data_IF_776462152860
#
_entry.id   IF_776462152860
#
_cell.length_a   1.000
_cell.length_b   1.000
_cell.length_c   1.000
_cell.angle_alpha   90.00
_cell.angle_beta   90.00
_cell.angle_gamma   90.00
#
_symmetry.space_group_name_H-M   'P 1'
#
loop_
_entity.id
_entity.type
_entity.pdbx_description
1 polymer ?
#
# COMPACT_ATOMS: atom_id res chain seq x y z
N UNK A 1 2.48 3.53 -39.24
CA UNK A 1 3.35 2.76 -38.76
C UNK A 1 2.25 2.48 -37.72
N UNK A 2 2.38 0.76 -37.63
CA UNK A 2 2.00 0.43 -36.29
C UNK A 2 2.36 0.49 -34.94
N UNK A 3 2.48 1.35 -33.88
CA UNK A 3 2.77 1.76 -33.02
C UNK A 3 3.26 0.51 -32.33
N UNK A 4 3.96 0.33 -31.96
CA UNK A 4 4.63 -1.46 -31.22
C UNK A 4 3.91 -0.93 -29.83
N UNK A 5 3.52 -2.14 -29.37
CA UNK A 5 2.52 -2.27 -28.36
C UNK A 5 3.89 -1.92 -27.06
N UNK A 6 2.98 -1.23 -26.19
CA UNK A 6 4.37 -0.86 -25.05
C UNK A 6 4.79 -1.91 -24.39
N UNK A 7 5.90 -2.08 -23.96
CA UNK A 7 6.56 -3.12 -23.15
C UNK A 7 7.13 -2.75 -21.81
N UNK A 8 6.81 -3.74 -20.19
CA UNK A 8 6.33 -3.36 -19.32
C UNK A 8 7.44 -4.71 -18.40
N UNK A 9 8.29 -4.37 -17.71
CA UNK A 9 9.50 -5.68 -17.17
C UNK A 9 8.91 -5.60 -15.60
N UNK A 10 8.43 -6.82 -15.36
CA UNK A 10 8.06 -7.04 -13.41
C UNK A 10 9.30 -7.47 -13.40
N UNK A 11 9.30 -6.92 -11.82
CA UNK A 11 10.77 -7.39 -11.06
C UNK A 11 10.17 -7.93 -10.00
N UNK A 12 10.39 -9.53 -9.93
CA UNK A 12 9.67 -9.86 -8.71
C UNK A 12 8.23 -10.31 -9.06
N UNK A 13 8.40 -11.37 -8.88
CA UNK A 13 6.80 -12.52 -9.48
C UNK A 13 5.97 -13.13 -8.55
N UNK A 14 5.96 -12.16 -7.03
CA UNK A 14 5.38 -12.58 -6.38
C UNK A 14 3.78 -12.43 -6.34
N UNK A 15 2.83 -12.73 -5.36
CA UNK A 15 1.40 -12.65 -5.36
C UNK A 15 1.15 -10.59 -5.94
N UNK A 16 1.59 -9.99 -5.75
CA UNK A 16 1.36 -9.01 -6.41
C UNK A 16 1.92 -8.54 -8.07
N UNK A 17 3.03 -8.96 -8.08
CA UNK A 17 3.64 -9.12 -9.36
C UNK A 17 3.05 -9.88 -10.47
N UNK A 18 2.12 -11.44 -9.78
CA UNK A 18 1.27 -12.03 -10.84
C UNK A 18 -0.24 -11.21 -11.23
N UNK A 19 0.00 -10.77 -9.74
CA UNK A 19 -1.30 -10.00 -10.73
C UNK A 19 -1.33 -8.59 -11.20
N UNK A 20 -0.56 -7.87 -11.39
CA UNK A 20 -0.16 -7.07 -12.17
C UNK A 20 0.14 -7.21 -13.51
N UNK A 21 1.00 -8.44 -13.61
CA UNK A 21 1.82 -8.70 -15.12
C UNK A 21 0.58 -9.47 -15.55
N UNK A 22 -0.58 -9.89 -14.65
CA UNK A 22 -1.81 -10.30 -15.97
C UNK A 22 -2.98 -8.73 -15.95
N UNK A 23 -2.90 -8.05 -15.26
CA UNK A 23 -2.97 -6.82 -15.82
C UNK A 23 -2.43 -5.93 -17.11
N UNK A 24 -1.14 -5.86 -16.39
CA UNK A 24 -0.53 -5.21 -18.02
C UNK A 24 -0.92 -5.89 -19.10
N UNK A 25 -0.99 -7.33 -18.96
CA UNK A 25 -0.86 -8.31 -20.83
C UNK A 25 -2.52 -8.32 -20.73
N UNK A 26 -3.58 -7.64 -19.94
CA UNK A 26 -4.76 -7.51 -20.08
C UNK A 26 -4.85 -5.86 -21.33
N UNK A 27 -4.15 -5.06 -21.07
CA UNK A 27 -4.01 -3.79 -21.66
C UNK A 27 -2.77 -4.00 -23.02
N UNK A 28 -3.29 -5.19 -23.62
CA UNK A 28 -2.08 -5.67 -24.62
C UNK A 28 -0.75 -4.94 -24.13
N UNK A 29 -0.05 -4.85 -23.38
CA UNK A 29 1.19 -4.45 -22.82
C UNK A 29 2.05 -5.86 -23.12
N UNK A 30 3.11 -5.73 -23.90
CA UNK A 30 4.17 -6.83 -23.64
C UNK A 30 4.88 -6.91 -22.68
N UNK A 31 4.38 -7.95 -21.81
CA UNK A 31 5.20 -8.20 -20.28
C UNK A 31 6.47 -9.16 -19.99
N UNK A 32 7.26 -8.78 -19.93
CA UNK A 32 8.44 -9.45 -19.27
C UNK A 32 8.88 -9.80 -18.14
N UNK A 33 8.94 -10.75 -17.49
CA UNK A 33 9.20 -10.85 -16.24
C UNK A 33 10.33 -11.16 -15.34
N UNK A 34 10.84 -11.16 -14.36
CA UNK A 34 12.25 -11.29 -14.00
C UNK A 34 11.94 -11.33 -12.12
N UNK A 35 12.80 -12.78 -11.76
CA UNK A 35 12.51 -13.10 -10.35
C UNK A 35 13.90 -13.56 -9.79
N UNK A 36 14.16 -13.02 -8.96
CA UNK A 36 15.48 -14.18 -8.26
C UNK A 36 15.30 -15.48 -8.19
N UNK A 37 14.52 -16.14 -7.70
CA UNK A 37 13.81 -17.34 -7.67
C UNK A 37 13.61 -17.93 -8.82
N UNK A 38 14.37 -19.32 -9.03
CA UNK A 38 13.92 -19.64 -10.04
C UNK A 38 12.72 -20.38 -10.35
N UNK A 39 11.96 -20.93 -9.13
CA UNK A 39 10.48 -21.75 -9.06
C UNK A 39 9.52 -20.75 -9.55
N UNK A 40 9.68 -18.82 -9.00
CA UNK A 40 9.06 -18.01 -9.62
C UNK A 40 9.60 -17.45 -10.99
N UNK A 41 10.23 -17.37 -11.60
CA UNK A 41 10.85 -17.58 -13.19
C UNK A 41 10.14 -19.15 -13.73
N UNK A 42 10.31 -19.96 -13.42
CA UNK A 42 9.77 -21.10 -13.74
C UNK A 42 7.98 -20.67 -14.07
N UNK A 43 7.27 -20.58 -12.33
CA UNK A 43 5.88 -20.50 -12.91
C UNK A 43 5.70 -18.95 -13.78
N UNK A 44 6.49 -17.97 -14.17
CA UNK A 44 5.81 -16.99 -14.62
C UNK A 44 6.22 -17.88 -16.85
N UNK A 45 6.86 -18.43 -16.85
CA UNK A 45 7.07 -19.17 -17.90
C UNK A 45 5.42 -19.92 -17.54
N UNK A 46 4.95 -20.96 -17.04
CA UNK A 46 3.58 -21.72 -16.95
C UNK A 46 2.69 -20.86 -17.35
N UNK A 47 2.71 -19.52 -16.57
CA UNK A 47 1.87 -18.45 -16.58
C UNK A 47 1.66 -17.84 -17.99
N UNK A 48 2.79 -17.92 -19.10
CA UNK A 48 2.81 -17.42 -20.51
C UNK A 48 3.46 -16.37 -20.68
N UNK A 49 4.24 -16.02 -19.47
CA UNK A 49 4.86 -14.61 -19.61
C UNK A 49 6.50 -15.03 -20.52
N UNK A 50 7.58 -14.31 -21.21
CA UNK A 50 8.48 -13.64 -21.48
C UNK A 50 8.60 -13.85 -19.67
N UNK A 51 10.33 -14.23 -19.85
CA UNK A 51 10.97 -13.87 -18.97
C UNK A 51 12.34 -13.34 -19.32
N UNK A 52 13.33 -13.13 -18.74
CA UNK A 52 14.45 -12.06 -18.61
C UNK A 52 15.41 -12.59 -17.30
N UNK A 53 16.53 -13.16 -17.70
CA UNK A 53 17.61 -13.44 -16.52
C UNK A 53 18.60 -12.30 -16.80
N UNK A 54 18.43 -11.65 -17.92
CA UNK A 54 19.06 -10.19 -17.73
C UNK A 54 18.40 -9.13 -17.74
N UNK A 55 17.77 -9.02 -16.61
CA UNK A 55 16.32 -7.59 -17.34
C UNK A 55 17.22 -6.03 -17.10
N UNK A 56 18.52 -5.61 -17.11
CA UNK A 56 19.05 -4.46 -17.03
C UNK A 56 19.71 -4.47 -18.39
N UNK A 57 19.89 -5.52 -19.72
CA UNK A 57 20.56 -5.01 -20.43
C UNK A 57 19.60 -4.28 -21.82
N UNK A 58 18.07 -4.64 -21.36
CA UNK A 58 17.20 -4.16 -22.43
C UNK A 58 16.26 -3.07 -22.59
N UNK A 59 15.39 -2.35 -23.27
CA UNK A 59 14.88 -1.39 -23.12
C UNK A 59 13.55 -1.77 -22.87
N UNK A 60 12.75 -0.63 -22.00
CA UNK A 60 11.26 -1.10 -21.68
C UNK A 60 10.75 0.26 -21.85
N UNK A 61 9.10 0.26 -22.03
CA UNK A 61 8.44 1.53 -21.37
C UNK A 61 8.25 2.20 -19.86
N UNK A 62 8.18 0.57 -19.19
CA UNK A 62 7.79 0.65 -18.18
C UNK A 62 8.84 -0.65 -17.16
N UNK A 63 9.22 -0.46 -16.13
CA UNK A 63 9.87 -1.01 -15.12
C UNK A 63 8.80 -1.28 -13.82
N UNK A 64 8.32 -2.19 -13.39
CA UNK A 64 7.42 -2.62 -12.27
C UNK A 64 8.01 -3.33 -11.14
N UNK A 65 8.22 -2.35 -10.33
CA UNK A 65 9.00 -3.19 -8.85
C UNK A 65 8.09 -3.99 -7.76
N UNK A 66 7.89 -5.40 -7.98
CA UNK A 66 7.16 -5.89 -6.96
C UNK A 66 8.27 -6.49 -5.97
N UNK A 67 8.99 -6.03 -5.84
CA UNK A 67 9.81 -7.16 -4.70
C UNK A 67 9.23 -6.89 -3.34
N UNK A 68 10.01 -7.49 -2.29
CA UNK A 68 10.00 -6.63 -0.90
C UNK A 68 10.67 -5.50 -0.37
N UNK A 69 9.56 -4.89 0.11
CA UNK A 69 9.75 -3.76 0.12
C UNK A 69 11.57 -2.93 0.38
N UNK A 70 12.19 -3.31 1.55
CA UNK A 70 13.85 -3.18 1.25
C UNK A 70 14.70 -3.52 0.13
N UNK A 71 14.41 -3.88 -0.62
CA UNK A 71 14.55 -4.34 -2.00
C UNK A 71 14.62 -2.58 -2.73
N UNK A 72 13.53 -2.43 -3.03
CA UNK A 72 12.90 -1.33 -3.73
C UNK A 72 14.92 -0.18 -4.39
N UNK A 73 14.80 0.27 -3.26
CA UNK A 73 16.09 1.30 -3.31
C UNK A 73 17.22 0.90 -4.62
N UNK A 74 17.17 -0.55 -3.56
CA UNK A 74 18.71 -0.95 -3.97
C UNK A 74 18.63 -1.72 -5.99
N UNK A 75 17.19 -1.59 -5.70
CA UNK A 75 16.94 -2.29 -7.46
C UNK A 75 16.64 -0.70 -8.67
N UNK A 76 16.07 0.39 -7.72
CA UNK A 76 16.18 1.48 -8.41
C UNK A 76 17.85 1.80 -8.84
N UNK A 77 18.56 1.90 -7.83
CA UNK A 77 20.00 2.39 -7.99
C UNK A 77 20.92 1.44 -9.19
N UNK A 78 20.28 0.22 -8.84
CA UNK A 78 20.34 -0.86 -10.24
C UNK A 78 20.14 -0.12 -11.71
N UNK A 79 18.90 0.13 -12.01
CA UNK A 79 18.04 0.16 -12.50
C UNK A 79 18.89 1.73 -13.43
N UNK A 80 19.51 2.76 -12.31
CA UNK A 80 20.21 4.02 -12.66
C UNK A 80 21.55 3.43 -13.09
N UNK A 81 22.22 2.88 -12.34
CA UNK A 81 23.21 2.76 -12.60
C UNK A 81 24.05 1.98 -13.55
N UNK A 82 23.04 1.07 -14.28
CA UNK A 82 22.94 -0.30 -15.44
C UNK A 82 22.55 1.33 -16.69
N UNK A 83 21.86 1.93 -16.59
CA UNK A 83 21.12 2.89 -17.32
C UNK A 83 20.05 2.10 -18.35
N UNK A 84 19.33 1.73 -17.66
CA UNK A 84 18.23 0.84 -18.36
C UNK A 84 17.62 2.19 -18.91
N UNK A 85 17.37 1.27 -19.97
CA UNK A 85 16.19 3.12 -20.60
C UNK A 85 14.92 2.33 -20.08
N UNK A 86 14.15 3.28 -19.82
CA UNK A 86 12.29 3.10 -19.66
C UNK A 86 11.86 4.44 -19.48
N UNK A 87 10.69 4.74 -20.18
CA UNK A 87 10.14 5.38 -19.75
C UNK A 87 9.62 6.38 -18.31
N UNK A 88 9.48 5.22 -17.56
CA UNK A 88 8.85 4.79 -16.10
C UNK A 88 9.17 4.06 -15.27
N UNK A 89 9.33 4.32 -14.16
CA UNK A 89 9.78 3.41 -13.02
C UNK A 89 8.80 3.38 -12.36
N UNK A 90 8.00 2.26 -11.82
CA UNK A 90 6.99 1.64 -10.78
C UNK A 90 7.90 1.34 -9.68
N UNK A 91 7.37 2.04 -8.74
CA UNK A 91 8.01 1.01 -7.43
C UNK A 91 6.39 0.85 -6.52
N UNK A 92 6.19 -0.39 -5.70
CA UNK A 92 5.08 -0.71 -4.81
C UNK A 92 5.67 0.12 -3.42
N UNK A 93 4.38 0.41 -3.22
CA UNK A 93 4.78 0.89 -1.66
C UNK A 93 4.96 0.28 -0.54
N UNK A 94 5.40 0.23 0.45
CA UNK A 94 6.05 1.54 0.58
C UNK A 94 7.19 2.01 -0.14
N UNK A 95 7.72 3.10 -0.88
CA UNK A 95 8.70 3.55 -1.42
C UNK A 95 10.52 2.98 -0.91
N UNK A 96 10.13 3.75 0.85
CA UNK A 96 11.49 3.23 1.13
C UNK A 96 10.76 2.95 2.84
N UNK A 97 11.74 1.77 3.61
CA UNK A 97 11.57 1.37 5.29
C UNK A 97 12.65 1.79 5.60
N UNK A 98 13.85 2.87 5.54
CA UNK A 98 14.68 2.90 6.37
C UNK A 98 15.78 4.05 6.08
N UNK A 99 16.21 5.06 6.84
CA UNK A 99 16.77 5.84 6.57
C UNK A 99 18.31 5.84 6.10
N UNK A 100 18.63 4.70 5.45
CA UNK A 100 19.53 4.41 4.85
C UNK A 100 18.92 4.58 2.96
N UNK A 101 17.91 3.53 3.23
CA UNK A 101 17.46 3.69 1.90
C UNK A 101 16.97 5.31 1.08
N UNK A 102 16.26 5.99 2.36
CA UNK A 102 16.07 7.26 1.92
C UNK A 102 17.45 8.28 1.68
N UNK A 103 18.47 7.82 2.37
CA UNK A 103 19.89 8.93 1.90
C UNK A 103 19.92 8.07 0.27
N UNK A 104 20.15 6.97 0.13
CA UNK A 104 20.37 6.29 -1.44
C UNK A 104 19.75 6.44 -2.44
N UNK A 105 18.44 7.22 -1.80
CA UNK A 105 16.90 7.27 -2.72
C UNK A 105 17.74 9.05 -2.91
N UNK A 106 18.03 9.77 -2.33
CA UNK A 106 18.35 11.21 -2.20
C UNK A 106 19.42 11.68 -2.98
N UNK A 107 20.71 10.46 -2.83
CA UNK A 107 21.85 10.42 -3.76
C UNK A 107 21.61 10.23 -5.59
N UNK A 108 20.69 9.44 -5.36
CA UNK A 108 20.03 9.33 -7.05
C UNK A 108 19.70 10.25 -7.63
N UNK A 109 18.77 10.98 -7.02
CA UNK A 109 17.44 12.41 -7.26
C UNK A 109 18.52 13.32 -7.13
N UNK A 110 19.92 13.45 -6.70
CA UNK A 110 21.09 14.61 -6.60
C UNK A 110 22.20 15.02 -7.75
N UNK A 111 21.84 13.17 -8.12
CA UNK A 111 22.80 12.73 -9.68
C UNK A 111 21.96 13.03 -10.69
N UNK A 112 20.69 12.83 -10.90
CA UNK A 112 19.47 12.60 -12.20
C UNK A 112 17.90 13.43 -11.22
N UNK A 113 17.71 14.60 -11.57
CA UNK A 113 16.87 15.57 -11.02
C UNK A 113 15.56 15.03 -12.19
N UNK A 114 15.89 14.46 -13.09
CA UNK A 114 15.38 13.90 -14.35
C UNK A 114 14.06 12.17 -13.38
N UNK A 115 14.75 12.03 -12.48
CA UNK A 115 13.98 11.05 -11.84
C UNK A 115 12.83 11.31 -10.78
N UNK A 116 12.83 12.51 -10.17
CA UNK A 116 11.50 13.11 -9.98
C UNK A 116 9.65 12.68 -10.81
N UNK A 117 10.02 12.56 -12.17
CA UNK A 117 9.17 12.81 -12.99
C UNK A 117 8.89 10.79 -13.94
N UNK A 118 10.18 10.55 -13.45
CA UNK A 118 10.34 9.07 -13.77
C UNK A 118 9.70 8.29 -13.13
N UNK A 119 9.87 8.33 -11.47
CA UNK A 119 9.65 7.51 -10.72
C UNK A 119 8.18 7.32 -10.17
N UNK A 120 6.93 6.49 -10.10
CA UNK A 120 5.81 6.54 -9.85
C UNK A 120 5.93 5.81 -8.61
N UNK A 121 4.89 6.08 -7.32
CA UNK A 121 4.94 4.51 -6.19
C UNK A 121 3.38 4.28 -6.12
N UNK A 122 3.23 2.90 -6.39
CA UNK A 122 2.31 2.30 -6.51
C UNK A 122 1.32 2.17 -5.19
N UNK A 123 0.31 3.25 -5.06
CA UNK A 123 -0.53 3.31 -3.85
C UNK A 123 -1.95 3.09 -4.73
N UNK A 124 -2.43 1.95 -4.21
CA UNK A 124 -3.40 1.82 -5.72
C UNK A 124 -4.71 2.29 -4.67
N UNK A 125 -4.52 2.67 -3.69
CA UNK A 125 -6.07 3.28 -2.57
C UNK A 125 -6.62 4.73 -3.21
N UNK A 126 -5.39 5.28 -3.57
CA UNK A 126 -5.78 6.81 -4.29
C UNK A 126 -6.45 6.60 -5.85
N UNK A 127 -6.99 5.41 -6.08
CA UNK A 127 -7.97 5.08 -7.39
C UNK A 127 -9.35 4.41 -6.60
N UNK A 128 -9.28 4.40 -5.07
CA UNK A 128 -10.51 3.66 -5.00
C UNK A 128 -11.72 5.28 -5.03
N UNK A 129 -12.38 4.42 -5.91
CA UNK A 129 -14.32 4.86 -6.21
C UNK A 129 -14.93 5.22 -4.94
N UNK A 130 -15.08 4.20 -3.96
CA UNK A 130 -15.60 4.29 -2.73
C UNK A 130 -15.26 5.61 -1.74
N UNK A 131 -14.00 5.00 -1.66
CA UNK A 131 -13.04 6.76 -0.99
C UNK A 131 -13.92 8.22 -1.77
N UNK A 132 -13.25 8.49 -3.05
CA UNK A 132 -13.45 9.49 -3.75
C UNK A 132 -15.05 9.61 -3.72
N UNK A 133 -15.62 8.71 -3.76
CA UNK A 133 -17.56 9.27 -2.91
C UNK A 133 -17.55 9.13 -1.78
N UNK A 134 -17.01 9.16 -0.70
CA UNK A 134 -17.18 9.16 0.43
C UNK A 134 -16.66 10.89 0.24
N UNK A 135 -15.80 11.39 0.03
CA UNK A 135 -15.01 12.76 0.17
C UNK A 135 -15.63 13.30 -0.30
N UNK A 136 -16.81 13.15 -1.29
CA UNK A 136 -17.76 13.54 -2.33
C UNK A 136 -18.99 14.60 -1.34
N UNK A 137 -19.25 12.98 -0.29
CA UNK A 137 -21.01 13.27 0.07
C UNK A 137 -20.45 13.92 1.55
N UNK A 138 -18.74 14.42 2.11
CA UNK A 138 -18.25 14.74 3.08
C UNK A 138 -18.23 16.41 3.13
N UNK A 139 -18.07 16.60 1.53
CA UNK A 139 -18.38 18.28 1.04
C UNK A 139 -19.26 19.48 2.14
N UNK A 140 -18.23 20.08 2.96
CA UNK A 140 -19.06 21.01 3.40
C UNK A 140 -19.60 20.51 5.04
N UNK A 141 -19.64 18.88 5.41
CA UNK A 141 -19.63 18.41 6.34
C UNK A 141 -18.84 18.34 7.24
N UNK A 142 -19.31 18.89 8.92
CA UNK A 142 -18.29 18.97 10.06
C UNK A 142 -17.85 17.59 10.89
N UNK A 143 -17.10 16.87 9.71
CA UNK A 143 -16.33 15.51 10.48
C UNK A 143 -15.93 15.84 12.08
N UNK A 144 -16.60 14.91 12.97
CA UNK A 144 -15.72 15.08 14.43
C UNK A 144 -14.55 13.62 14.20
N UNK A 145 -14.93 12.99 14.04
CA UNK A 145 -14.12 11.20 14.16
C UNK A 145 -14.40 10.64 12.77
N UNK A 146 -12.74 9.76 12.50
CA UNK A 146 -12.89 9.22 11.64
C UNK A 146 -11.99 7.87 12.15
N UNK A 147 -12.84 6.92 11.88
CA UNK A 147 -11.68 5.49 11.96
C UNK A 147 -11.29 4.77 10.83
N UNK A 148 -10.04 4.48 10.74
CA UNK A 148 -9.79 3.41 9.76
C UNK A 148 -9.32 2.22 10.26
N UNK A 149 -9.84 1.30 10.00
CA UNK A 149 -9.39 -0.38 10.04
C UNK A 149 -8.83 -1.17 9.08
N UNK A 150 -7.69 -1.73 9.08
CA UNK A 150 -7.16 -2.54 7.75
C UNK A 150 -6.58 -3.69 8.52
N UNK A 151 -7.29 -4.87 9.27
CA UNK A 151 -7.10 -5.80 9.54
C UNK A 151 -6.83 -7.06 9.00
N UNK A 152 -6.24 -8.31 9.23
CA UNK A 152 -6.00 -9.39 8.49
C UNK A 152 -5.18 -10.31 9.23
N UNK A 153 -5.62 -11.44 9.96
CA UNK A 153 -4.39 -12.45 10.33
C UNK A 153 -3.68 -13.19 9.16
N UNK A 154 -2.46 -12.60 9.17
CA UNK A 154 -1.72 -13.27 8.06
C UNK A 154 -0.19 -14.20 8.22
N UNK A 155 -0.84 -14.88 9.44
CA UNK A 155 0.00 -16.14 9.85
C UNK A 155 -0.01 -17.11 8.94
N UNK A 156 -0.74 -17.29 8.40
CA UNK A 156 -0.78 -18.50 7.06
C UNK A 156 -0.35 -18.12 6.38
N UNK A 157 -0.50 -16.55 6.15
CA UNK A 157 -0.04 -15.96 4.34
C UNK A 157 1.58 -15.98 4.89
N UNK A 158 2.62 -15.79 6.28
CA UNK A 158 3.01 -15.94 6.56
C UNK A 158 4.30 -17.03 6.52
N UNK A 159 3.90 -18.04 6.97
CA UNK A 159 3.95 -19.40 7.12
C UNK A 159 4.31 -20.10 5.18
N UNK A 160 3.52 -19.42 4.55
CA UNK A 160 3.29 -19.76 2.73
C UNK A 160 4.18 -18.90 2.26
N UNK A 161 5.60 -18.18 3.25
CA UNK A 161 6.77 -17.51 2.39
C UNK A 161 6.46 -15.89 2.45
N UNK A 162 5.19 -15.48 2.45
CA UNK A 162 4.83 -14.13 2.42
C UNK A 162 5.62 -13.21 3.11
N UNK A 163 6.33 -12.41 2.48
CA UNK A 163 6.76 -11.19 2.83
C UNK A 163 6.69 -10.81 4.18
N UNK A 164 7.47 -10.08 5.43
CA UNK A 164 7.23 -9.32 6.06
C UNK A 164 8.63 -8.50 6.28
N UNK A 165 7.92 -7.43 6.71
CA UNK A 165 8.76 -6.06 6.78
C UNK A 165 9.51 -5.92 8.17
N UNK A 166 10.62 -6.49 8.13
CA UNK A 166 11.71 -6.65 9.64
C UNK A 166 12.06 -5.12 9.65
N UNK A 167 12.05 -3.87 9.07
CA UNK A 167 12.40 -2.84 9.49
C UNK A 167 11.32 -1.78 10.39
N UNK A 168 9.68 -2.08 9.84
CA UNK A 168 9.10 -1.24 10.23
C UNK A 168 7.27 -2.06 10.75
N UNK A 169 7.72 -3.24 10.68
CA UNK A 169 6.64 -4.59 11.13
C UNK A 169 5.26 -4.16 10.30
N UNK A 170 4.31 -3.91 11.39
CA UNK A 170 2.67 -3.82 11.01
C UNK A 170 2.98 -2.23 10.50
N UNK A 171 3.32 -1.39 10.46
CA UNK A 171 3.60 0.05 10.06
C UNK A 171 4.07 -0.26 8.56
N UNK A 172 5.17 -0.63 8.18
CA UNK A 172 5.34 -1.39 6.73
C UNK A 172 4.41 -1.79 5.52
N UNK A 173 2.91 -2.38 6.75
CA UNK A 173 2.30 -3.12 5.41
C UNK A 173 1.17 -2.46 5.24
N UNK A 174 0.54 -2.33 6.41
CA UNK A 174 -1.25 -1.69 5.79
C UNK A 174 -0.99 0.08 5.70
N UNK A 175 -0.37 0.76 6.75
CA UNK A 175 -0.29 2.05 6.99
C UNK A 175 -0.53 2.84 5.94
N UNK A 176 0.63 2.10 4.66
CA UNK A 176 0.51 3.47 3.58
C UNK A 176 -0.99 3.28 2.72
N UNK A 177 -1.58 2.77 2.70
CA UNK A 177 -2.98 2.15 2.52
C UNK A 177 -3.73 3.05 3.21
N UNK A 178 -3.94 3.58 4.71
CA UNK A 178 -4.21 3.86 5.18
C UNK A 178 -4.18 5.77 5.05
N UNK A 179 -2.64 5.68 5.30
CA UNK A 179 -2.22 7.36 4.82
C UNK A 179 -2.78 7.89 3.17
N UNK A 180 -2.91 7.07 2.34
CA UNK A 180 -3.56 7.15 1.09
C UNK A 180 -4.70 7.33 1.20
N UNK A 181 -5.68 6.90 1.72
CA UNK A 181 -7.09 7.02 2.51
C UNK A 181 -7.15 8.62 2.94
N UNK A 182 -6.30 8.65 3.97
CA UNK A 182 -6.47 10.09 4.71
C UNK A 182 -6.27 10.93 4.19
N UNK A 183 -5.56 11.24 2.88
CA UNK A 183 -5.01 12.51 2.12
C UNK A 183 -6.33 12.23 1.21
N UNK A 184 -6.84 11.52 0.98
CA UNK A 184 -7.89 11.42 0.00
C UNK A 184 -9.30 12.48 0.25
N UNK A 185 -9.02 12.07 1.77
CA UNK A 185 -10.40 12.37 2.64
C UNK A 185 -9.89 13.98 3.46
N UNK A 186 -9.37 14.65 2.63
CA UNK A 186 -8.21 15.75 3.18
C UNK A 186 -8.15 15.84 4.65
N UNK A 187 -7.58 14.93 4.54
CA UNK A 187 -7.17 14.82 6.41
C UNK A 187 -5.59 15.24 6.55
N UNK A 188 -4.86 15.74 7.56
CA UNK A 188 -3.66 16.44 7.61
C UNK A 188 -2.74 15.14 8.49
N UNK A 189 -2.08 14.96 7.33
CA UNK A 189 -0.95 13.79 8.10
C UNK A 189 0.60 14.26 8.81
N UNK A 190 0.67 15.81 8.47
CA UNK A 190 2.03 16.26 8.52
C UNK A 190 2.66 17.08 9.83
N UNK A 191 1.43 16.98 10.43
CA UNK A 191 0.95 18.13 11.87
C UNK A 191 0.19 17.53 12.77
N UNK A 192 0.13 16.27 13.03
CA UNK A 192 -1.07 15.18 13.86
C UNK A 192 -0.44 15.73 15.29
N UNK A 193 -1.71 15.84 15.95
CA UNK A 193 -1.79 16.23 17.85
C UNK A 193 -1.34 14.17 18.08
N UNK A 194 -0.61 13.80 18.23
CA UNK A 194 -0.46 12.41 18.23
C UNK A 194 -0.82 12.52 19.52
N UNK A 195 -2.15 11.67 19.91
CA UNK A 195 -2.31 11.06 21.13
C UNK A 195 -2.27 9.51 21.90
N UNK A 196 -2.00 8.98 21.17
CA UNK A 196 -1.86 7.52 21.05
C UNK A 196 -0.93 6.99 19.80
N UNK A 197 0.42 6.45 20.24
CA UNK A 197 1.07 5.48 18.96
C UNK A 197 1.82 4.45 19.53
N UNK A 198 0.92 2.97 19.08
CA UNK A 198 1.02 2.39 20.19
C UNK A 198 1.12 0.70 19.43
N UNK A 199 2.54 0.31 19.08
CA UNK A 199 3.08 -1.55 18.54
C UNK A 199 2.23 -2.53 19.62
N UNK A 200 1.33 -3.07 19.38
CA UNK A 200 1.29 -4.22 19.86
C UNK A 200 2.05 -5.64 19.64
N UNK A 201 2.88 -6.05 20.17
CA UNK A 201 3.74 -6.84 19.79
C UNK A 201 3.32 -8.44 20.65
N UNK A 202 3.26 -9.68 20.47
CA UNK A 202 3.44 -10.82 20.71
C UNK A 202 4.48 -11.30 21.91
N UNK A 203 4.67 -11.06 22.46
CA UNK A 203 5.12 -12.00 23.66
C UNK A 203 6.84 -12.93 23.06
N UNK A 204 5.55 -13.73 22.44
CA UNK A 204 5.99 -15.57 21.78
C UNK A 204 6.03 -15.05 20.30
N UNK A 205 5.68 -14.21 19.68
CA UNK A 205 6.25 -14.46 17.91
C UNK A 205 6.19 -13.24 17.62
N UNK A 206 7.24 -12.06 17.25
CA UNK A 206 7.77 -10.92 17.08
C UNK A 206 6.91 -9.67 15.68
N UNK A 207 6.35 -11.33 14.89
CA UNK A 207 5.69 -10.92 13.35
C UNK A 207 4.35 -10.56 13.44
N UNK A 208 3.76 -11.26 14.70
CA UNK A 208 2.17 -11.30 15.72
C UNK A 208 2.11 -10.03 15.85
N UNK A 209 1.87 -9.02 15.40
CA UNK A 209 1.82 -7.76 15.62
C UNK A 209 0.56 -6.61 15.46
N UNK A 210 0.10 -5.72 15.98
CA UNK A 210 -0.71 -4.67 15.12
C UNK A 210 -0.28 -3.07 15.80
N UNK A 211 -0.98 -1.81 15.05
CA UNK A 211 -0.93 -0.87 15.53
C UNK A 211 -2.03 -0.24 15.80
N UNK A 212 -1.81 0.65 16.63
CA UNK A 212 -3.14 1.70 17.36
C UNK A 212 -2.02 3.40 17.24
N UNK A 213 -2.88 3.97 16.32
CA UNK A 213 -2.67 5.38 16.35
C UNK A 213 -4.24 6.24 16.48
N UNK A 214 -3.71 7.16 17.32
CA UNK A 214 -4.87 7.87 17.66
C UNK A 214 -4.30 9.64 17.34
N UNK A 215 -4.84 10.39 17.03
CA UNK A 215 -4.25 11.90 16.87
C UNK A 215 -5.40 12.66 16.53
N UNK A 216 -5.32 13.78 16.99
CA UNK A 216 -6.09 15.40 16.17
C UNK A 216 -5.47 15.65 15.53
N UNK A 217 -6.16 16.25 13.76
CA UNK A 217 -5.96 16.83 13.01
C UNK A 217 -6.32 18.38 12.95
N UNK A 218 -5.91 19.13 12.30
CA UNK A 218 -5.96 20.53 12.34
C UNK A 218 -6.91 21.35 12.19
N UNK A 219 -8.20 20.49 11.73
CA UNK A 219 -9.79 20.71 11.86
C UNK A 219 -10.09 20.46 12.90
N UNK A 220 -9.61 19.47 14.26
CA UNK A 220 -10.12 19.23 15.06
C UNK A 220 -10.69 17.52 15.25
N UNK A 221 -10.95 16.76 14.15
CA UNK A 221 -11.29 15.75 13.69
C UNK A 221 -10.33 14.98 14.59
N UNK A 222 -10.76 13.84 15.54
CA UNK A 222 -10.25 12.41 15.86
C UNK A 222 -9.97 11.69 14.72
N UNK A 223 -9.10 11.43 14.64
CA UNK A 223 -8.21 10.43 13.79
C UNK A 223 -7.82 8.81 14.57
N UNK A 224 -8.42 7.60 14.54
CA UNK A 224 -7.92 6.66 14.76
C UNK A 224 -7.80 5.60 13.28
N UNK A 225 -6.84 5.27 13.58
CA UNK A 225 -5.74 3.84 13.06
C UNK A 225 -5.89 2.70 13.72
N UNK A 226 -6.39 1.77 12.83
CA UNK A 226 -6.01 -0.03 13.66
C UNK A 226 -5.58 -1.04 12.61
N UNK A 227 -4.33 -1.78 12.48
CA UNK A 227 -4.15 -2.59 11.81
C UNK A 227 -3.15 -3.45 12.35
N UNK A 228 -3.91 -4.66 12.41
CA UNK A 228 -3.65 -6.15 13.18
C UNK A 228 -2.61 -7.01 12.02
N UNK A 229 -2.55 -7.46 11.90
CA UNK A 229 -1.81 -8.53 11.26
C UNK A 229 -1.54 -10.21 11.55
N UNK A 230 -2.21 -9.94 12.46
CA UNK A 230 -1.78 -11.05 13.68
C UNK A 230 -2.77 -12.01 13.82
N UNK A 231 -2.89 -12.72 14.73
CA UNK A 231 -4.24 -13.74 15.11
C UNK A 231 -5.08 -13.09 16.18
N UNK A 232 -4.61 -11.78 16.97
CA UNK A 232 -4.87 -11.16 17.94
C UNK A 232 -5.59 -9.27 16.84
N UNK A 233 -6.77 -8.91 17.89
CA UNK A 233 -6.54 -7.74 17.54
C UNK A 233 -6.61 -6.93 19.10
N UNK A 234 -6.84 -5.74 18.99
CA UNK A 234 -7.42 -5.22 20.29
C UNK A 234 -8.40 -4.14 20.16
N UNK A 235 -9.02 -4.25 21.49
CA UNK A 235 -10.53 -3.50 20.81
C UNK A 235 -10.50 -2.01 21.35
N UNK A 236 -11.09 -1.12 21.63
CA UNK A 236 -11.14 0.54 22.09
C UNK A 236 -11.24 0.57 23.76
N UNK A 237 -11.80 -1.19 24.35
CA UNK A 237 -11.91 -1.09 25.64
C UNK A 237 -10.64 -1.82 25.86
N UNK A 238 -9.59 -1.78 25.17
CA UNK A 238 -8.13 -2.36 25.92
C UNK A 238 -8.39 -4.31 25.61
N UNK A 239 -9.18 -5.04 25.26
CA UNK A 239 -9.42 -6.02 25.22
C UNK A 239 -8.63 -6.86 24.25
N UNK A 240 -7.98 -7.68 24.50
CA UNK A 240 -6.98 -8.61 23.35
C UNK A 240 -8.24 -9.83 22.57
N UNK A 241 -8.98 -10.10 21.35
CA UNK A 241 -9.48 -10.74 21.56
C UNK A 241 -9.00 -11.38 19.58
N UNK A 242 -9.73 -12.17 19.31
CA UNK A 242 -9.15 -12.76 18.01
C UNK A 242 -9.75 -12.23 16.45
N UNK A 243 -8.15 -11.80 15.87
CA UNK A 243 -8.70 -11.11 14.48
C UNK A 243 -8.89 -12.44 13.29
N UNK A 244 -9.81 -13.06 13.55
CA UNK A 244 -10.43 -14.48 12.38
C UNK A 244 -10.55 -14.08 11.40
N UNK A 245 -11.21 -12.38 10.78
CA UNK A 245 -11.72 -12.11 10.11
C UNK A 245 -11.39 -11.10 9.30
N UNK A 246 -10.68 -11.02 8.20
CA UNK A 246 -10.04 -9.64 7.32
C UNK A 246 -11.49 -8.69 7.57
N UNK A 247 -10.92 -7.35 7.88
CA UNK A 247 -11.92 -6.27 8.97
C UNK A 247 -11.25 -4.98 7.45
N UNK A 248 -11.74 -4.35 7.09
CA UNK A 248 -11.15 -3.51 6.09
C UNK A 248 -12.37 -1.92 5.82
N UNK A 249 -12.59 -1.18 6.95
CA UNK A 249 -13.27 -0.21 6.26
C UNK A 249 -12.75 1.48 6.86
N UNK A 250 -13.39 2.16 6.46
CA UNK A 250 -13.40 3.29 6.74
C UNK A 250 -14.88 3.92 7.59
N UNK A 251 -15.03 3.91 9.31
CA UNK A 251 -16.07 4.90 9.66
C UNK A 251 -15.76 6.21 9.92
N UNK A 252 -16.88 6.93 9.87
CA UNK A 252 -16.71 8.30 9.67
C UNK A 252 -18.14 8.77 10.43
N UNK A 253 -17.61 9.80 11.37
CA UNK A 253 -18.95 10.11 12.38
C UNK A 253 -19.01 12.02 12.15
N UNK A 254 -19.77 12.25 11.98
CA UNK A 254 -19.96 14.14 12.43
C UNK A 254 -21.37 14.14 13.15
N UNK A 255 -21.55 15.57 12.92
CA UNK A 255 -22.40 16.33 14.16
C UNK A 255 -23.89 15.64 14.18
N UNK A 256 -24.25 14.97 12.84
CA UNK A 256 -25.57 14.74 12.27
C UNK A 256 -25.49 13.19 11.50
N UNK A 257 -24.50 12.43 11.42
CA UNK A 257 -24.70 11.65 10.09
C UNK A 257 -23.14 10.05 10.56
N UNK A 258 -23.45 9.22 10.05
CA UNK A 258 -22.48 8.40 10.44
C UNK A 258 -22.52 7.34 8.67
N UNK A 259 -21.45 7.35 8.60
CA UNK A 259 -20.67 7.09 7.26
C UNK A 259 -19.79 5.78 7.63
N UNK A 260 -20.18 4.69 6.87
CA UNK A 260 -19.11 3.48 7.12
C UNK A 260 -18.75 2.60 5.50
N UNK A 261 -17.64 2.74 4.82
CA UNK A 261 -17.32 2.11 3.59
C UNK A 261 -16.74 0.84 4.19
N UNK A 262 -17.02 -0.17 3.85
CA UNK A 262 -16.15 -1.46 3.89
C UNK A 262 -15.70 -1.95 2.29
N UNK A 263 -14.26 -1.88 2.71
CA UNK A 263 -13.26 -1.92 1.47
C UNK A 263 -12.90 -3.16 1.26
N UNK A 264 -12.74 -3.39 -0.59
CA UNK A 264 -11.99 -4.53 -0.83
C UNK A 264 -10.72 -5.40 0.04
N UNK A 265 -10.77 -6.77 0.27
CA UNK A 265 -12.10 -7.20 0.16
C UNK A 265 -13.08 -7.26 1.03
N UNK A 266 -14.41 -6.92 0.62
CA UNK A 266 -15.28 -6.86 1.65
C UNK A 266 -15.72 -8.79 2.04
N UNK A 267 -16.34 -8.76 3.23
CA UNK A 267 -16.21 -10.13 3.74
C UNK A 267 -17.54 -10.74 3.35
N UNK A 268 -18.20 -9.95 2.76
CA UNK A 268 -19.54 -11.20 2.30
C UNK A 268 -19.89 -11.14 0.81
N UNK A 269 -18.74 -10.13 -0.11
CA UNK A 269 -18.50 -10.26 -1.43
C UNK A 269 -17.73 -10.95 -2.04
N UNK A 270 -17.53 -10.72 -3.59
CA UNK A 270 -16.44 -11.10 -4.22
C UNK A 270 -15.53 -10.40 -4.04
N UNK A 271 -14.09 -10.68 -4.65
CA UNK A 271 -12.87 -9.38 -4.90
C UNK A 271 -14.19 -8.17 -5.74
N UNK A 272 -13.08 -7.20 -5.39
CA UNK A 272 -13.25 -5.95 -6.19
C UNK A 272 -14.74 -5.39 -5.98
N UNK A 273 -15.20 -5.19 -5.36
CA UNK A 273 -16.17 -4.91 -4.49
C UNK A 273 -16.00 -4.02 -3.01
N UNK A 274 -16.51 -3.02 -2.71
CA UNK A 274 -16.72 -2.05 -1.49
C UNK A 274 -18.08 -2.14 -1.34
N UNK A 275 -18.31 -1.38 -0.19
CA UNK A 275 -19.89 -1.18 0.00
C UNK A 275 -19.85 0.03 1.04
N UNK A 276 -20.31 0.89 0.29
CA UNK A 276 -20.80 2.32 1.15
C UNK A 276 -21.91 2.32 1.96
N UNK A 277 -22.08 2.33 3.38
CA UNK A 277 -22.71 2.79 4.14
C UNK A 277 -23.74 3.92 4.73
N UNK A 278 -24.38 4.57 4.22
CA UNK A 278 -24.95 5.85 4.51
C UNK A 278 -26.46 6.16 5.24
N UNK A 279 -25.89 5.89 6.59
CA UNK A 279 -27.17 5.63 7.48
C UNK A 279 -28.06 4.81 7.56
N UNK A 280 -29.45 4.68 6.57
CA UNK A 280 -30.11 3.97 5.77
C UNK A 280 -29.95 3.29 4.35
N UNK A 281 -28.83 3.99 4.09
CA UNK A 281 -28.73 2.92 2.93
C UNK A 281 -27.21 2.49 1.93
N UNK A 282 -27.55 1.46 1.63
CA UNK A 282 -26.51 0.95 1.06
C UNK A 282 -26.12 1.23 -0.52
N UNK A 283 -24.68 1.41 -0.77
CA UNK A 283 -23.93 1.64 -2.26
C UNK A 283 -23.15 0.18 -2.50
N UNK A 284 -23.28 -0.60 -3.43
CA UNK A 284 -22.18 -1.65 -3.67
C UNK A 284 -21.35 -0.58 -5.20
N UNK A 285 -19.80 -0.42 -4.78
CA UNK A 285 -19.29 -0.33 -5.84
C UNK A 285 -18.37 -0.98 -6.17
N UNK A 286 -17.99 -1.38 -7.56
CA UNK A 286 -16.79 -2.24 -8.14
C UNK A 286 -16.06 -1.19 -8.19
N UNK A 287 -14.97 -1.90 -7.28
CA UNK A 287 -13.54 -0.73 -7.12
C UNK A 287 -12.30 -1.39 -7.67
N UNK A 288 -11.87 -1.60 -8.06
CA UNK A 288 -10.81 -2.49 -9.00
C UNK A 288 -9.59 -1.37 -9.30
N UNK A 289 -9.01 -0.79 -7.82
CA UNK A 289 -8.04 0.25 -7.76
C UNK A 289 -6.76 -0.78 -8.28
N UNK A 290 -5.70 -1.48 -8.69
CA UNK A 290 -4.84 -1.72 -8.97
C UNK A 290 -5.17 -1.74 -10.36
N UNK A 291 -6.53 -2.13 -11.11
CA UNK A 291 -6.20 -2.33 -12.93
C UNK A 291 -6.43 -0.71 -12.86
N UNK A 292 -7.83 0.26 -12.27
CA UNK A 292 -7.61 1.47 -12.68
C UNK A 292 -6.52 2.38 -12.44
N UNK A 293 -5.33 1.58 -11.40
CA UNK A 293 -4.07 2.81 -11.29
C UNK A 293 -2.99 2.52 -12.44
N UNK A 294 -2.96 1.08 -12.77
CA UNK A 294 -2.35 0.51 -14.13
C UNK A 294 -2.81 1.25 -15.33
N UNK A 295 -3.79 0.94 -15.42
CA UNK A 295 -4.60 1.98 -16.60
C UNK A 295 -4.23 3.39 -16.85
N UNK A 296 -4.26 4.65 -15.68
CA UNK A 296 -3.68 5.51 -15.35
C UNK A 296 -1.91 5.59 -15.95
N UNK A 297 -1.39 4.66 -15.49
CA UNK A 297 -0.22 4.87 -15.59
C UNK A 297 0.26 4.71 -17.03
N UNK A 298 -0.61 3.96 -17.55
CA UNK A 298 -0.29 3.57 -19.70
C UNK A 298 -0.87 4.71 -20.28
N UNK A 299 -2.00 5.52 -19.44
CA UNK A 299 -2.38 6.92 -19.99
C UNK A 299 -1.90 7.91 -19.89
N UNK A 300 -0.67 8.13 -18.89
CA UNK A 300 -0.03 9.31 -18.05
C UNK A 300 -0.94 10.01 -17.62
N UNK A 301 -1.68 9.51 -16.86
CA UNK A 301 -2.68 9.92 -16.01
C UNK A 301 -2.63 10.35 -14.76
N UNK A 302 -1.23 10.51 -14.18
CA UNK A 302 -0.65 10.26 -12.47
C UNK A 302 -1.58 10.55 -11.58
N UNK A 303 -2.17 10.22 -10.22
CA UNK A 303 -2.54 10.84 -9.19
C UNK A 303 -1.24 11.69 -8.48
N UNK A 304 -1.56 12.37 -7.77
CA UNK A 304 -0.63 13.73 -7.13
C UNK A 304 0.05 12.26 -6.59
N UNK A 305 -1.09 11.73 -5.60
CA UNK A 305 -0.38 10.62 -3.94
C UNK A 305 0.73 9.56 -4.84
N UNK A 306 0.59 9.08 -6.01
CA UNK A 306 1.21 8.35 -6.64
C UNK A 306 2.55 9.16 -7.21
N UNK A 307 2.91 10.51 -6.96
CA UNK A 307 4.26 10.75 -7.52
C UNK A 307 5.17 10.67 -6.47
N UNK A 308 6.55 11.09 -7.10
CA UNK A 308 7.72 10.64 -5.93
C UNK A 308 7.60 11.66 -4.55
N UNK A 309 7.45 12.31 -4.60
CA UNK A 309 7.12 13.52 -3.43
C UNK A 309 6.50 13.35 -2.40
N UNK A 310 5.16 12.96 -2.86
CA UNK A 310 3.90 12.07 -1.84
C UNK A 310 4.58 11.12 -1.21
N UNK A 311 5.17 10.00 -1.73
CA UNK A 311 5.65 9.21 -1.37
C UNK A 311 6.65 9.18 -0.54
N UNK A 312 8.10 9.94 -0.52
CA UNK A 312 8.64 10.08 -0.07
C UNK A 312 8.29 11.07 1.68
N UNK A 313 6.97 11.99 1.41
CA UNK A 313 6.53 12.32 2.45
C UNK A 313 5.95 11.25 3.46
N UNK A 314 5.02 10.09 2.43
CA UNK A 314 4.54 8.92 3.61
C UNK A 314 5.61 8.29 4.55
N UNK A 315 6.02 7.50 3.23
CA UNK A 315 7.48 6.98 3.89
C UNK A 315 8.39 7.54 4.94
N UNK A 316 8.48 9.12 4.90
CA UNK A 316 9.32 9.66 6.32
C UNK A 316 8.04 9.57 7.39
N UNK A 317 6.83 9.76 6.93
CA UNK A 317 6.01 9.93 8.33
C UNK A 317 5.97 8.72 9.09
N UNK A 318 5.53 7.56 8.21
CA UNK A 318 5.82 5.73 8.53
C UNK A 318 6.88 5.57 9.95
N UNK A 319 8.35 6.28 8.86
CA UNK A 319 9.27 5.96 9.60
C UNK A 319 9.44 6.89 10.92
N UNK A 320 9.49 8.38 11.41
CA UNK A 320 8.77 8.95 12.22
C UNK A 320 7.93 8.25 13.37
N UNK A 321 6.83 8.01 12.84
CA UNK A 321 5.63 6.76 13.81
C UNK A 321 5.86 5.80 14.02
N UNK A 322 7.13 4.86 13.52
CA UNK A 322 7.43 3.96 14.26
C UNK A 322 8.80 4.41 14.71
N UNK A 323 9.81 5.58 14.92
CA UNK A 323 10.05 5.37 15.86
C UNK A 323 9.77 5.85 17.18
N UNK A 324 8.72 6.70 17.10
CA UNK A 324 8.01 7.35 18.41
C UNK A 324 7.08 6.56 19.06
N UNK A 325 6.89 5.28 19.06
CA UNK A 325 6.13 4.78 19.08
C UNK A 325 6.08 3.71 20.47
N UNK A 326 5.12 3.61 21.38
CA UNK A 326 5.38 2.82 22.70
C UNK A 326 4.87 1.26 22.44
N UNK A 327 5.50 0.76 22.52
CA UNK A 327 5.70 -1.08 22.35
C UNK A 327 4.57 -1.24 23.57
N UNK A 328 3.84 -2.55 23.04
CA UNK A 328 3.09 -2.88 24.35
C UNK A 328 3.10 -4.31 24.14
N UNK A 329 3.81 -5.32 25.05
CA UNK A 329 3.86 -7.06 24.67
C UNK A 329 2.53 -7.65 25.19
N UNK A 330 1.79 -7.79 24.33
CA UNK A 330 0.67 -8.92 24.78
C UNK A 330 1.35 -10.51 24.67
N UNK A 331 0.91 -11.21 26.25
CA UNK A 331 0.71 -12.51 25.83
C UNK A 331 -0.90 -12.90 25.72
N UNK A 332 -0.64 -13.69 24.72
CA UNK A 332 -2.52 -14.27 24.45
C UNK A 332 -2.16 -15.56 25.42
N UNK A 333 -3.13 -15.64 26.20
CA UNK A 333 -3.47 -17.24 26.86
C UNK A 333 -3.16 -18.27 25.91
N UNK A 334 -2.76 -19.29 25.30
CA UNK A 334 -3.13 -20.39 24.13
C UNK A 334 -4.41 -20.60 25.16
N UNK A 335 -5.90 -20.92 24.27
CA UNK A 335 -6.90 -21.69 24.18
C UNK A 335 -6.63 -23.04 23.97
#
# INVERSE_FOLDING_TARGET
MNQLAPSVLIMGYGKIGKMKANIWKNFGVHVIVSDISENQIQQAQIDGFQVSTNPFHIGYDFVDVCTPSNTHIEILKQIVRKKVRCKRVVIEKPLFNTMQDKKVLYQLLDNDPSLYEKIIVNEQYYRSKTIERLQQLLLNKKVTHIEITMSKNRKTDIEHGRFVDSSLGAFGIELPHILAILEMLDTSIEKMQVIKNILYMDSNDANNQGIRIEYIDNKGTTVVINSFLGNFKVSPQNQIVDNTITDRHVFIEGQDFTYKAILDPHPSSERLFAELKLDNKSIWIRDDMLTENISDMIRNKMVTGCKLESAIGQSEQIISLFNDVQIIKIMKEDD
#
